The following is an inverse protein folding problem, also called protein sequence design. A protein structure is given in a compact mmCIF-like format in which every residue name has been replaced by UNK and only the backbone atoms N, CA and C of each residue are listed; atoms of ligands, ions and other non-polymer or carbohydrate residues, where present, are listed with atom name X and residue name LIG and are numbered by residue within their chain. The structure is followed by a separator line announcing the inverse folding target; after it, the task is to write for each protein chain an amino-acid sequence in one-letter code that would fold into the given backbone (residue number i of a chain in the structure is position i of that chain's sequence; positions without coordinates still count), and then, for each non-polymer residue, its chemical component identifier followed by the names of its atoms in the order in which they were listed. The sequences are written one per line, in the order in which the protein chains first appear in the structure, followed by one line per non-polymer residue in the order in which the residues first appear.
data_IF_428466612669
#
_entry.id   IF_428466612669
#
_cell.length_a   1.000
_cell.length_b   1.000
_cell.length_c   1.000
_cell.angle_alpha   90.00
_cell.angle_beta   90.00
_cell.angle_gamma   90.00
#
_symmetry.space_group_name_H-M   'P 1'
#
loop_
_entity.id
_entity.type
_entity.pdbx_description
1 polymer ?
#
# COMPACT_ATOMS: atom_id res chain seq x y z
N UNK A 1 11.70 -9.70 10.40
CA UNK A 1 11.78 -8.56 10.05
C UNK A 1 10.68 -7.56 9.51
N UNK A 2 10.45 -6.64 9.75
CA UNK A 2 8.94 -6.08 9.57
C UNK A 2 9.24 -4.49 9.36
N UNK A 3 8.95 -4.19 7.74
CA UNK A 3 8.56 -2.66 7.62
C UNK A 3 7.00 -2.21 7.72
N UNK A 4 6.23 -3.22 8.35
CA UNK A 4 4.90 -3.37 9.10
C UNK A 4 4.86 -2.50 10.56
N UNK A 5 4.17 -1.65 10.39
CA UNK A 5 4.65 -0.58 12.03
C UNK A 5 3.20 -0.07 12.74
N UNK A 6 2.05 -1.05 12.06
CA UNK A 6 0.83 -0.91 12.24
C UNK A 6 0.41 -1.75 13.79
N UNK A 7 -0.21 -0.93 14.98
CA UNK A 7 -0.54 -1.27 16.18
C UNK A 7 -1.71 -2.65 15.98
N UNK A 8 -2.43 -2.38 14.55
CA UNK A 8 -3.12 -3.69 14.78
C UNK A 8 -2.53 -5.00 14.45
N UNK A 9 -1.47 -5.02 14.12
CA UNK A 9 -0.59 -6.20 14.09
C UNK A 9 -0.23 -6.73 14.43
N UNK A 10 -0.30 -6.53 16.21
CA UNK A 10 -0.07 -7.10 17.38
C UNK A 10 -1.01 -7.92 17.75
N UNK A 11 -2.43 -7.88 16.97
CA UNK A 11 -3.07 -9.13 17.08
C UNK A 11 -3.14 -10.04 16.43
N UNK A 12 -2.48 -9.73 15.21
CA UNK A 12 -2.41 -10.61 14.25
C UNK A 12 -1.11 -12.10 14.96
N UNK A 13 -0.25 -11.38 14.99
CA UNK A 13 1.18 -11.79 15.83
C UNK A 13 0.73 -12.89 17.23
N UNK A 14 -0.54 -12.10 17.62
CA UNK A 14 -0.98 -13.49 18.98
C UNK A 14 -1.74 -14.24 18.69
N UNK A 15 -2.55 -13.99 17.89
CA UNK A 15 -3.67 -15.07 17.74
C UNK A 15 -2.69 -16.46 16.79
N UNK A 16 -1.24 -15.78 15.33
CA UNK A 16 -0.61 -16.82 15.33
C UNK A 16 -0.24 -17.66 16.13
N UNK A 17 0.31 -17.24 17.18
CA UNK A 17 1.05 -17.57 18.31
C UNK A 17 0.22 -18.55 19.08
N UNK A 18 -0.84 -18.11 19.41
CA UNK A 18 -1.87 -18.94 20.18
C UNK A 18 -2.61 -20.27 19.26
N UNK A 19 -2.59 -20.37 18.08
CA UNK A 19 -3.10 -21.35 17.29
C UNK A 19 -1.72 -22.69 16.92
N UNK A 20 -0.66 -21.81 16.91
CA UNK A 20 0.66 -22.38 16.20
C UNK A 20 2.03 -22.98 18.11
N UNK A 21 1.67 -22.05 18.71
CA UNK A 21 2.42 -22.08 19.99
C UNK A 21 3.82 -21.58 19.03
N UNK A 22 4.01 -20.93 17.91
CA UNK A 22 5.45 -20.64 17.75
C UNK A 22 5.33 -18.93 17.93
N UNK A 23 6.56 -18.59 18.84
CA UNK A 23 6.68 -17.40 19.18
C UNK A 23 7.33 -16.06 17.72
N UNK A 24 6.58 -15.26 17.81
CA UNK A 24 7.25 -14.36 16.79
C UNK A 24 8.26 -12.87 17.50
N UNK A 25 9.55 -13.17 17.04
CA UNK A 25 10.39 -12.17 17.75
C UNK A 25 10.55 -11.48 16.20
N UNK A 26 10.50 -10.11 16.84
CA UNK A 26 10.26 -8.60 15.56
C UNK A 26 11.38 -7.75 15.57
N UNK A 27 12.03 -7.28 14.29
CA UNK A 27 12.53 -5.57 14.73
C UNK A 27 11.61 -5.35 13.30
N UNK A 28 11.40 -4.49 13.58
CA UNK A 28 10.84 -3.32 12.88
C UNK A 28 11.79 -2.24 12.54
N UNK A 29 11.38 -1.82 11.33
CA UNK A 29 12.48 -0.64 10.39
C UNK A 29 11.91 -0.29 9.37
N UNK A 30 12.74 0.71 8.75
CA UNK A 30 12.47 1.35 7.54
C UNK A 30 12.66 -0.07 6.55
N UNK A 31 12.36 0.07 5.43
CA UNK A 31 12.66 -1.32 4.18
C UNK A 31 14.03 -1.02 3.70
N UNK A 32 14.73 -0.23 3.59
CA UNK A 32 15.95 -0.11 3.33
C UNK A 32 16.78 -0.79 3.94
N UNK A 33 17.38 -0.36 5.44
CA UNK A 33 17.36 -0.60 6.29
C UNK A 33 17.43 -1.87 6.69
N UNK A 34 16.11 -2.69 7.11
CA UNK A 34 15.96 -3.90 7.02
C UNK A 34 16.94 -4.95 5.53
N UNK A 35 16.85 -4.42 4.33
CA UNK A 35 17.11 -4.96 3.06
C UNK A 35 18.17 -4.80 3.13
N UNK A 36 19.43 -3.40 3.60
CA UNK A 36 20.53 -3.96 3.98
C UNK A 36 21.33 -4.38 4.93
N UNK A 37 20.35 -4.94 6.56
CA UNK A 37 20.72 -5.64 7.40
C UNK A 37 21.26 -7.03 7.62
N UNK A 38 19.60 -7.16 6.37
CA UNK A 38 19.80 -8.52 5.98
C UNK A 38 21.15 -9.06 4.94
N UNK A 39 21.07 -8.34 4.06
CA UNK A 39 22.65 -8.69 3.47
C UNK A 39 24.02 -8.63 3.78
N UNK A 40 23.95 -7.38 5.09
CA UNK A 40 25.38 -7.39 5.82
C UNK A 40 25.46 -8.35 6.88
N UNK A 41 24.12 -9.24 7.30
CA UNK A 41 24.30 -10.15 8.02
C UNK A 41 24.46 -11.77 7.48
N UNK A 42 23.66 -11.43 6.32
CA UNK A 42 24.25 -12.70 5.00
C UNK A 42 23.92 -14.17 5.86
N UNK A 43 24.50 -15.27 5.61
CA UNK A 43 24.41 -16.61 6.17
C UNK A 43 24.31 -16.83 7.71
N UNK A 44 24.29 -15.89 8.44
CA UNK A 44 24.44 -15.42 9.84
C UNK A 44 23.10 -14.79 10.69
N UNK A 45 22.24 -14.20 9.49
CA UNK A 45 21.01 -14.10 9.48
C UNK A 45 20.00 -14.47 10.56
N UNK A 46 19.83 -13.76 11.60
CA UNK A 46 18.50 -14.46 12.45
C UNK A 46 17.20 -14.50 11.99
N UNK A 47 17.13 -13.83 10.91
CA UNK A 47 16.01 -13.41 10.66
C UNK A 47 15.24 -14.57 9.40
N UNK A 48 13.79 -15.24 9.55
CA UNK A 48 13.08 -15.94 8.81
C UNK A 48 12.20 -15.65 8.13
N UNK A 49 11.85 -14.38 8.02
CA UNK A 49 10.64 -13.78 7.22
C UNK A 49 11.02 -11.98 7.19
N UNK A 50 11.01 -11.86 5.92
CA UNK A 50 10.65 -10.47 5.51
C UNK A 50 9.37 -9.63 5.31
N UNK A 51 8.90 -8.83 6.10
CA UNK A 51 7.45 -8.25 5.83
C UNK A 51 8.00 -6.75 5.16
N UNK A 52 7.15 -6.31 4.24
CA UNK A 52 7.22 -5.08 3.49
C UNK A 52 5.88 -4.64 3.26
N UNK A 53 5.87 -3.09 2.80
CA UNK A 53 4.65 -2.33 2.82
C UNK A 53 4.45 -1.87 0.71
N UNK A 54 5.33 -2.45 0.00
CA UNK A 54 5.58 -1.74 -0.95
C UNK A 54 5.73 -3.22 -2.23
N UNK A 55 5.12 -3.61 -3.20
CA UNK A 55 5.49 -4.38 -4.08
C UNK A 55 7.06 -4.26 -4.37
N UNK A 56 7.43 -2.68 -5.32
CA UNK A 56 8.76 -2.42 -5.28
C UNK A 56 9.92 -3.08 -4.72
N UNK A 57 9.37 -3.17 -3.06
CA UNK A 57 10.63 -3.37 -2.30
C UNK A 57 10.65 -5.26 -2.27
N UNK A 58 9.90 -5.96 -2.21
CA UNK A 58 9.64 -7.25 -2.33
C UNK A 58 10.21 -7.69 -4.07
N UNK A 59 10.02 -6.77 -5.36
CA UNK A 59 10.77 -7.05 -6.32
C UNK A 59 12.71 -6.84 -6.02
N UNK A 60 12.54 -5.27 -5.11
CA UNK A 60 14.20 -5.53 -4.82
C UNK A 60 14.70 -6.48 -3.65
N UNK A 61 13.71 -7.13 -3.01
CA UNK A 61 14.51 -8.50 -1.64
C UNK A 61 14.43 -9.58 -3.22
N UNK A 62 13.53 -9.82 -3.94
CA UNK A 62 13.77 -10.90 -5.15
C UNK A 62 14.83 -10.75 -6.21
N UNK A 63 15.05 -9.40 -6.57
CA UNK A 63 16.84 -9.26 -6.92
C UNK A 63 17.11 -9.27 -6.66
N UNK A 64 17.98 -8.93 -5.17
CA UNK A 64 19.32 -9.14 -4.55
C UNK A 64 18.94 -11.16 -4.13
N UNK A 65 18.19 -11.73 -4.80
CA UNK A 65 18.91 -13.27 -3.97
C UNK A 65 18.53 -13.28 -2.43
N UNK A 66 17.38 -12.60 -1.77
CA UNK A 66 17.09 -12.49 -0.20
C UNK A 66 16.21 -13.54 -0.07
N UNK A 67 15.45 -13.64 -0.96
CA UNK A 67 13.94 -14.88 -0.66
C UNK A 67 14.81 -16.02 -0.93
N UNK A 68 14.14 -17.35 -0.34
CA UNK A 68 13.87 -18.80 -0.43
C UNK A 68 12.45 -18.82 -1.52
N UNK A 69 12.71 -19.67 -2.51
CA UNK A 69 11.46 -20.29 -2.86
C UNK A 69 10.79 -20.62 -2.13
N UNK A 70 9.14 -20.91 -2.30
CA UNK A 70 8.16 -21.63 -1.01
C UNK A 70 7.49 -22.26 -2.32
N UNK A 71 7.22 -23.51 -1.99
CA UNK A 71 6.38 -24.37 -2.25
C UNK A 71 5.38 -24.71 -1.55
N UNK A 72 3.80 -23.77 -1.61
CA UNK A 72 2.87 -24.15 -0.80
C UNK A 72 1.62 -24.23 -1.68
N UNK A 73 0.71 -25.36 -1.57
CA UNK A 73 -0.03 -25.76 -2.58
C UNK A 73 -1.19 -25.03 -1.79
N UNK A 74 -2.02 -24.25 -0.56
CA UNK A 74 -2.17 -23.23 0.51
C UNK A 74 -1.92 -21.88 -0.31
N UNK A 75 -0.70 -21.25 -0.16
CA UNK A 75 -0.42 -19.96 -0.42
C UNK A 75 -0.81 -19.64 -2.68
N UNK A 76 -0.52 -20.93 -3.31
CA UNK A 76 -1.04 -20.80 -4.64
C UNK A 76 -2.40 -20.93 -5.09
N UNK A 77 -3.18 -21.82 -3.93
CA UNK A 77 -4.54 -21.58 -4.17
C UNK A 77 -5.55 -20.05 -3.68
N UNK A 78 -4.63 -19.80 -2.53
CA UNK A 78 -5.71 -18.50 -1.68
C UNK A 78 -5.43 -17.45 -2.41
N UNK A 79 -3.72 -17.17 -3.07
CA UNK A 79 -3.17 -15.71 -3.43
C UNK A 79 -3.30 -15.84 -4.55
N UNK A 80 -4.13 -15.04 -5.40
CA UNK A 80 -4.13 -14.98 -6.95
C UNK A 80 -2.58 -14.38 -7.48
N UNK A 81 -2.21 -15.13 -9.05
CA UNK A 81 -1.28 -15.71 -9.29
C UNK A 81 -0.55 -14.30 -9.86
N UNK A 82 -1.29 -13.34 -10.18
CA UNK A 82 -0.86 -11.79 -10.43
C UNK A 82 -0.07 -11.22 -9.02
N UNK A 83 -0.59 -11.39 -7.83
CA UNK A 83 -0.13 -10.96 -6.95
C UNK A 83 0.46 -12.12 -5.85
N UNK A 84 1.60 -12.94 -6.84
CA UNK A 84 2.95 -13.61 -5.86
C UNK A 84 3.58 -13.80 -7.20
N UNK A 85 4.68 -14.28 -6.15
CA UNK A 85 6.10 -15.20 -6.99
C UNK A 85 6.06 -16.72 -6.30
N UNK A 86 7.14 -17.21 -6.80
CA UNK A 86 7.97 -18.28 -6.50
C UNK A 86 8.12 -18.02 -4.77
N UNK A 87 8.69 -16.87 -4.57
CA UNK A 87 9.29 -16.53 -3.71
C UNK A 87 8.47 -15.50 -2.62
N UNK A 88 8.05 -14.67 -2.94
CA UNK A 88 7.20 -13.67 -2.39
C UNK A 88 5.42 -13.52 -2.47
N UNK A 89 5.26 -13.13 -1.67
CA UNK A 89 3.34 -13.00 -1.44
C UNK A 89 2.91 -11.87 -1.13
N UNK A 90 1.63 -11.48 -1.67
CA UNK A 90 0.55 -10.22 -0.81
C UNK A 90 -0.14 -10.89 -0.01
N UNK A 91 -0.09 -10.29 0.93
CA UNK A 91 -1.48 -10.33 1.95
C UNK A 91 -2.14 -9.41 1.76
N UNK A 92 -2.27 -8.10 2.01
CA UNK A 92 -3.01 -7.25 1.84
C UNK A 92 -3.05 -6.13 0.24
N UNK A 93 -3.72 -5.57 0.07
CA UNK A 93 -4.01 -4.27 -1.16
C UNK A 93 -4.35 -2.93 -0.39
N UNK A 94 -3.98 -2.04 -1.49
CA UNK A 94 -4.19 -1.13 -1.39
C UNK A 94 -4.69 -0.27 -2.86
N UNK A 95 -5.36 0.87 -2.78
CA UNK A 95 -5.10 1.51 -4.37
C UNK A 95 -5.01 3.01 -3.87
N UNK A 96 -4.46 3.97 -5.34
CA UNK A 96 -3.76 5.28 -5.12
C UNK A 96 -5.29 5.73 -5.83
N UNK A 97 -5.91 6.22 -5.01
CA UNK A 97 -7.08 6.82 -5.45
C UNK A 97 -7.26 8.48 -5.58
N UNK A 98 -7.59 9.08 -6.20
CA UNK A 98 -8.08 10.70 -6.47
C UNK A 98 -9.12 11.48 -5.26
N UNK A 99 -8.64 11.89 -4.55
CA UNK A 99 -9.45 13.46 -3.51
C UNK A 99 -9.61 14.27 -4.09
N UNK A 100 -10.53 14.88 -3.81
CA UNK A 100 -11.02 16.49 -4.71
C UNK A 100 -11.74 16.97 -3.85
N UNK A 101 -11.60 18.41 -3.79
CA UNK A 101 -12.36 19.16 -2.61
C UNK A 101 -13.74 19.24 -3.66
N UNK A 102 -15.09 18.90 -3.19
CA UNK A 102 -16.45 18.84 -3.98
C UNK A 102 -16.58 20.48 -4.33
N UNK A 103 -16.37 21.56 -3.37
CA UNK A 103 -16.80 22.63 -3.64
C UNK A 103 -15.82 23.39 -4.99
N UNK A 104 -14.97 22.87 -4.98
CA UNK A 104 -13.62 23.77 -5.99
C UNK A 104 -13.94 22.24 -7.33
N UNK A 105 -13.74 21.52 -7.38
CA UNK A 105 -14.04 20.28 -8.22
C UNK A 105 -15.09 19.45 -8.79
N UNK A 106 -15.86 19.02 -9.79
CA UNK A 106 -16.61 17.77 -10.10
C UNK A 106 -15.67 16.15 -10.51
N UNK A 107 -16.64 15.67 -10.08
CA UNK A 107 -15.97 14.14 -10.30
C UNK A 107 -14.88 14.08 -11.65
N UNK A 108 -15.45 14.45 -12.42
CA UNK A 108 -15.75 14.15 -14.13
C UNK A 108 -14.53 15.10 -13.97
N UNK A 109 -14.41 16.27 -13.10
CA UNK A 109 -12.60 16.93 -13.49
C UNK A 109 -11.29 16.34 -13.23
N UNK A 110 -11.70 15.00 -12.42
CA UNK A 110 -10.36 14.56 -11.96
C UNK A 110 -10.55 12.95 -12.50
N UNK A 111 -10.69 11.88 -12.97
CA UNK A 111 -11.37 10.40 -13.90
C UNK A 111 -10.01 9.65 -13.63
N UNK A 112 -8.81 10.65 -13.87
CA UNK A 112 -7.30 9.99 -14.58
C UNK A 112 -5.98 10.36 -13.96
N UNK A 113 -5.47 9.52 -13.25
CA UNK A 113 -3.80 10.36 -12.80
C UNK A 113 -3.49 11.63 -13.93
N UNK A 114 -4.05 11.03 -15.76
CA UNK A 114 -3.16 12.31 -16.43
C UNK A 114 -4.37 13.39 -16.33
N UNK A 115 -5.20 13.60 -15.70
CA UNK A 115 -5.67 14.85 -15.28
C UNK A 115 -4.99 15.32 -14.47
N UNK A 116 -4.42 14.95 -13.34
CA UNK A 116 -3.18 15.55 -12.37
C UNK A 116 -2.30 16.59 -13.48
N UNK A 117 -2.25 16.31 -14.21
CA UNK A 117 -1.21 17.38 -15.52
C UNK A 117 -1.87 18.29 -16.35
N UNK A 118 -3.05 18.24 -16.17
CA UNK A 118 -3.80 19.21 -17.30
C UNK A 118 -3.69 20.67 -16.48
N UNK A 119 -3.72 21.63 -17.74
CA UNK A 119 -3.08 22.52 -17.09
C UNK A 119 -4.13 23.46 -16.31
N UNK A 120 -5.49 23.36 -16.68
CA UNK A 120 -6.60 23.31 -15.80
C UNK A 120 -6.93 23.39 -14.50
N UNK A 121 -5.67 22.10 -14.22
CA UNK A 121 -5.62 22.36 -12.37
C UNK A 121 -4.47 22.98 -12.02
N UNK A 122 -4.07 24.26 -12.84
CA UNK A 122 -2.74 24.65 -12.22
C UNK A 122 -2.97 25.74 -10.74
N UNK A 123 -2.22 25.17 -9.97
CA UNK A 123 -2.13 25.83 -8.77
C UNK A 123 -3.29 25.12 -7.55
N UNK A 124 -3.69 23.66 -8.11
CA UNK A 124 -4.58 22.94 -7.09
C UNK A 124 -4.42 21.65 -6.80
N UNK A 125 -2.95 21.29 -7.10
CA UNK A 125 -2.34 19.90 -7.11
C UNK A 125 -1.98 20.08 -5.87
N UNK A 126 -1.65 19.02 -4.81
CA UNK A 126 -0.99 19.07 -3.95
C UNK A 126 -0.62 17.48 -3.44
N UNK A 127 0.87 16.89 -3.05
CA UNK A 127 1.05 15.58 -2.95
C UNK A 127 2.04 16.00 -1.83
N UNK A 128 2.18 14.64 -1.59
CA UNK A 128 3.71 13.92 -0.65
C UNK A 128 4.91 14.37 -1.67
N UNK A 129 6.03 13.80 -0.78
CA UNK A 129 7.03 14.01 -1.87
C UNK A 129 6.96 12.99 -3.15
N UNK A 130 7.45 13.51 -4.24
CA UNK A 130 7.81 11.92 -5.45
C UNK A 130 8.86 11.25 -5.23
N UNK A 131 9.77 11.66 -3.92
CA UNK A 131 10.37 10.24 -4.19
C UNK A 131 9.87 9.54 -2.67
N UNK A 132 8.41 9.82 -2.18
CA UNK A 132 8.74 8.70 -1.41
C UNK A 132 7.75 7.59 -2.47
N UNK A 133 8.12 6.42 -1.57
CA UNK A 133 7.62 4.90 -2.28
C UNK A 133 6.44 4.98 -3.03
N UNK A 134 5.38 5.57 -2.57
CA UNK A 134 3.73 5.47 -2.65
C UNK A 134 3.92 5.98 -4.11
N UNK A 135 4.80 7.41 -4.09
CA UNK A 135 4.80 8.14 -5.69
C UNK A 135 5.97 7.61 -6.80
N UNK A 136 6.58 6.85 -6.14
CA UNK A 136 7.72 6.12 -6.92
C UNK A 136 7.16 4.90 -7.38
N UNK A 137 6.09 4.58 -6.85
CA UNK A 137 5.23 2.75 -7.37
C UNK A 137 4.52 3.49 -8.09
N UNK A 138 3.85 4.10 -7.91
CA UNK A 138 2.77 4.49 -9.08
C UNK A 138 3.58 5.69 -10.43
N UNK A 139 4.85 6.24 -10.48
CA UNK A 139 5.05 6.94 -11.32
C UNK A 139 5.93 5.24 -12.31
N UNK A 140 6.31 4.51 -11.54
CA UNK A 140 6.68 2.74 -12.20
C UNK A 140 5.96 2.55 -12.92
N UNK A 141 4.29 2.37 -12.74
CA UNK A 141 2.76 2.08 -13.18
C UNK A 141 2.40 3.03 -13.99
N UNK A 142 3.27 4.03 -14.82
CA UNK A 142 2.85 4.85 -15.58
C UNK A 142 3.98 5.06 -16.71
N UNK A 143 4.92 4.83 -16.19
CA UNK A 143 5.80 4.18 -16.99
C UNK A 143 5.71 3.07 -17.57
N UNK A 144 5.24 1.94 -16.70
CA UNK A 144 4.78 0.57 -17.57
C UNK A 144 3.97 0.76 -18.24
N UNK A 145 2.77 1.47 -18.34
CA UNK A 145 1.87 1.46 -19.37
C UNK A 145 1.79 2.51 -20.34
N UNK A 146 2.47 3.50 -20.12
CA UNK A 146 2.25 4.72 -20.94
C UNK A 146 4.02 5.18 -21.83
N UNK A 147 5.12 4.49 -20.81
CA UNK A 147 6.70 4.45 -21.24
C UNK A 147 7.15 5.76 -20.98
N UNK A 148 8.27 5.68 -20.66
CA UNK A 148 9.24 6.92 -19.57
C UNK A 148 8.78 8.31 -20.47
N UNK A 149 9.03 9.04 -21.55
CA UNK A 149 8.78 10.15 -22.38
C UNK A 149 7.12 10.43 -21.81
N UNK A 150 6.30 10.00 -22.08
CA UNK A 150 4.84 10.42 -21.44
C UNK A 150 4.82 10.29 -19.90
N UNK A 151 5.46 9.31 -19.02
CA UNK A 151 5.61 9.64 -17.71
C UNK A 151 6.44 10.89 -17.05
N UNK A 152 7.59 11.28 -17.81
CA UNK A 152 8.32 12.56 -17.67
C UNK A 152 7.40 13.30 -17.79
N UNK A 153 6.81 13.55 -18.67
CA UNK A 153 5.59 14.62 -19.52
C UNK A 153 4.87 14.77 -18.29
N UNK A 154 3.98 13.21 -17.86
CA UNK A 154 3.33 13.51 -17.02
C UNK A 154 3.39 14.70 -15.42
N UNK A 155 4.38 13.56 -15.02
CA UNK A 155 5.36 14.47 -13.87
C UNK A 155 5.75 15.67 -14.00
N UNK A 156 5.95 16.02 -14.94
CA UNK A 156 6.55 17.97 -15.50
C UNK A 156 5.18 18.45 -15.14
N UNK A 157 3.90 18.09 -15.81
CA UNK A 157 2.70 18.23 -15.76
C UNK A 157 2.08 18.35 -14.28
N UNK A 158 2.53 17.76 -13.48
CA UNK A 158 1.48 17.51 -11.87
C UNK A 158 2.50 18.23 -11.43
N UNK A 159 3.64 18.63 -11.36
CA UNK A 159 4.75 19.43 -10.49
C UNK A 159 4.18 21.10 -10.73
N UNK A 160 4.34 20.93 -12.14
CA UNK A 160 3.23 22.52 -12.84
C UNK A 160 2.22 23.01 -12.34
N UNK A 161 1.22 22.33 -11.82
CA UNK A 161 -0.02 22.54 -11.28
C UNK A 161 0.04 22.21 -9.89
N UNK A 162 1.14 22.35 -8.88
CA UNK A 162 1.50 22.07 -7.58
C UNK A 162 0.24 23.64 -7.04
N UNK A 163 -0.01 23.71 -6.02
CA UNK A 163 -0.43 24.29 -5.02
C UNK A 163 0.65 25.05 -3.81
N UNK A 164 1.60 24.13 -3.91
CA UNK A 164 2.57 24.19 -2.92
C UNK A 164 3.50 23.30 -3.06
N UNK A 165 4.57 23.82 -2.14
CA UNK A 165 5.67 22.66 -2.42
C UNK A 165 4.95 21.59 -2.11
N UNK A 166 5.37 19.80 -2.32
CA UNK A 166 5.24 18.85 -1.68
C UNK A 166 5.83 18.66 0.17
N UNK A 167 4.95 18.47 0.86
CA UNK A 167 5.00 17.95 2.56
C UNK A 167 4.28 17.56 3.37
N UNK A 168 4.58 16.60 4.17
CA UNK A 168 3.72 15.95 4.90
C UNK A 168 3.20 14.60 4.15
N UNK A 169 2.28 13.58 4.86
CA UNK A 169 1.79 13.00 4.32
C UNK A 169 0.59 12.45 3.65
N UNK A 170 0.28 11.25 3.39
CA UNK A 170 -1.52 11.66 2.69
C UNK A 170 -2.56 12.11 3.37
N UNK A 171 -2.33 11.70 4.64
CA UNK A 171 -3.50 12.72 5.74
C UNK A 171 -3.44 13.82 5.85
N UNK A 172 -1.95 14.60 5.95
CA UNK A 172 -1.88 16.16 5.29
C UNK A 172 -2.31 16.39 3.96
N UNK A 173 -2.37 16.08 2.76
CA UNK A 173 -2.75 16.03 2.01
C UNK A 173 -4.49 16.29 1.89
N UNK A 174 -5.21 14.84 2.25
CA UNK A 174 -6.65 14.71 2.67
C UNK A 174 -6.67 16.13 3.33
N UNK A 175 -5.98 16.67 4.41
CA UNK A 175 -6.65 17.71 5.02
C UNK A 175 -6.43 18.70 4.38
N UNK A 176 -5.72 19.21 3.72
CA UNK A 176 -5.37 20.48 3.16
C UNK A 176 -6.75 20.28 1.46
N UNK A 177 -6.74 18.91 0.91
CA UNK A 177 -7.56 19.36 0.28
C UNK A 177 -9.26 19.78 0.72
N UNK A 178 -9.47 19.11 2.04
CA UNK A 178 -10.53 19.67 2.79
C UNK A 178 -11.21 20.93 3.06
N UNK A 179 -9.46 21.34 3.36
CA UNK A 179 -9.27 23.48 3.77
C UNK A 179 -9.23 23.72 2.90
N UNK A 180 -9.39 23.35 1.32
CA UNK A 180 -9.22 24.18 0.29
C UNK A 180 -7.86 24.67 -0.07
N UNK A 181 -6.79 24.06 1.00
CA UNK A 181 -5.42 25.22 0.35
C UNK A 181 -4.58 24.41 -1.06
N UNK A 182 -5.45 23.26 -1.59
CA UNK A 182 -5.15 22.57 -2.84
C UNK A 182 -6.68 21.96 -3.23
N UNK A 183 -7.11 21.54 -4.38
CA UNK A 183 -8.41 21.30 -5.17
C UNK A 183 -8.37 19.98 -4.82
N UNK A 184 -6.66 19.20 -5.17
CA UNK A 184 -6.90 17.47 -5.51
C UNK A 184 -5.66 17.26 -5.37
N UNK A 185 -5.72 15.86 -4.60
CA UNK A 185 -4.73 15.63 -4.54
C UNK A 185 -4.97 13.52 -4.63
N UNK A 186 -3.62 13.20 -4.63
CA UNK A 186 -3.79 11.46 -4.02
C UNK A 186 -3.14 10.86 -3.25
N UNK A 187 -4.19 9.96 -2.50
CA UNK A 187 -4.09 9.02 -1.66
C UNK A 187 -4.20 7.59 -1.65
N UNK A 188 -3.52 6.99 -0.73
CA UNK A 188 -3.50 5.22 -0.36
C UNK A 188 -5.08 5.32 0.31
N UNK A 189 -5.51 4.13 -0.05
CA UNK A 189 -6.94 4.12 0.10
C UNK A 189 -7.12 3.86 1.98
N UNK A 190 -6.43 3.38 2.64
CA UNK A 190 -6.78 2.98 3.54
C UNK A 190 -6.72 4.27 4.67
N UNK A 191 -5.83 5.52 4.07
CA UNK A 191 -5.55 6.89 4.72
C UNK A 191 -7.37 7.45 5.11
N UNK A 192 -7.71 7.17 3.66
CA UNK A 192 -8.71 7.88 3.57
C UNK A 192 -9.89 6.97 4.07
N UNK A 193 -10.19 5.70 3.94
CA UNK A 193 -10.84 4.71 4.93
C UNK A 193 -10.96 5.00 6.32
N UNK A 194 -9.79 5.50 7.01
CA UNK A 194 -9.33 6.04 8.77
C UNK A 194 -10.03 7.37 8.97
N UNK A 195 -10.34 8.37 8.13
CA UNK A 195 -11.01 9.56 8.35
C UNK A 195 -12.91 9.02 8.40
N UNK A 196 -13.11 8.26 7.68
CA UNK A 196 -14.25 7.57 6.78
C UNK A 196 -15.06 6.94 8.31
N UNK A 197 -13.89 6.66 8.76
CA UNK A 197 -14.71 5.42 10.29
C UNK A 197 -14.40 6.26 11.34
N UNK A 198 -13.62 7.61 11.14
CA UNK A 198 -13.39 7.93 12.62
C UNK A 198 -14.89 8.81 13.21
N UNK A 199 -15.11 9.40 14.58
CA UNK A 199 -16.44 9.70 14.77
C UNK A 199 -15.96 11.17 15.40
N UNK A 200 -14.85 11.29 14.97
CA UNK A 200 -14.33 12.87 15.26
C UNK A 200 -14.80 13.29 14.72
N UNK A 201 -15.26 14.79 15.03
CA UNK A 201 -16.44 15.89 14.73
C UNK A 201 -15.00 16.54 13.46
N UNK A 202 -13.75 16.61 13.83
CA UNK A 202 -12.84 17.01 12.28
C UNK A 202 -12.66 16.22 11.34
N UNK A 203 -12.57 15.23 11.62
CA UNK A 203 -12.69 13.94 10.35
C UNK A 203 -13.91 13.65 9.24
N UNK A 204 -14.91 14.22 10.39
CA UNK A 204 -16.24 13.87 9.69
C UNK A 204 -16.62 15.59 8.67
N UNK A 205 -16.19 16.59 9.26
CA UNK A 205 -15.94 17.52 8.35
C UNK A 205 -15.12 17.31 7.27
N UNK A 206 -14.09 16.85 6.95
CA UNK A 206 -13.41 16.43 5.79
C UNK A 206 -13.95 15.62 5.45
N UNK A 207 -14.59 13.88 5.85
CA UNK A 207 -15.02 13.41 4.87
C UNK A 207 -16.80 13.83 4.33
N UNK A 208 -16.85 14.77 4.51
CA UNK A 208 -18.28 15.87 3.98
C UNK A 208 -17.55 16.47 2.58
N UNK A 209 -16.50 17.09 3.13
CA UNK A 209 -15.90 17.92 2.32
C UNK A 209 -15.06 17.32 1.11
N UNK A 210 -14.80 16.22 1.14
CA UNK A 210 -14.17 15.99 -0.22
C UNK A 210 -14.86 14.45 -0.98
N UNK A 211 -14.22 14.48 -2.12
CA UNK A 211 -15.07 13.53 -3.08
C UNK A 211 -13.70 12.37 -3.59
N UNK A 212 -14.06 11.05 -3.54
CA UNK A 212 -13.22 10.37 -3.90
C UNK A 212 -13.70 9.91 -5.57
N UNK A 213 -12.43 9.64 -6.37
CA UNK A 213 -12.32 8.95 -7.78
C UNK A 213 -11.01 8.00 -7.69
N UNK A 214 -11.83 6.68 -8.17
CA UNK A 214 -11.13 5.80 -8.46
C UNK A 214 -10.95 5.67 -9.88
N UNK A 215 -9.49 5.99 -10.36
CA UNK A 215 -8.65 6.65 -11.61
C UNK A 215 -8.86 5.92 -12.58
N UNK A 216 -8.81 6.25 -14.15
CA UNK A 216 -8.38 5.29 -14.99
C UNK A 216 -9.23 4.06 -14.81
N UNK A 217 -10.58 3.76 -14.79
CA UNK A 217 -11.70 2.89 -14.92
C UNK A 217 -11.74 2.45 -15.88
N UNK A 218 -11.58 3.16 -16.91
CA UNK A 218 -12.07 2.81 -18.44
C UNK A 218 -11.14 2.19 -18.93
N UNK A 219 -9.77 2.45 -18.72
CA UNK A 219 -8.52 2.21 -19.32
C UNK A 219 -7.46 1.53 -18.75
N UNK A 220 -6.73 1.66 -17.78
CA UNK A 220 -5.74 0.63 -17.26
C UNK A 220 -5.83 0.39 -15.68
N UNK A 221 -6.95 0.81 -15.01
CA UNK A 221 -7.30 1.16 -13.84
C UNK A 221 -6.55 2.02 -12.74
N UNK A 222 -6.96 2.02 -11.62
CA UNK A 222 -6.46 2.35 -10.47
C UNK A 222 -5.03 1.68 -9.96
N UNK A 223 -4.03 2.22 -9.83
CA UNK A 223 -2.74 1.63 -9.10
C UNK A 223 -2.79 0.97 -8.04
N UNK A 224 -3.05 0.01 -7.96
CA UNK A 224 -2.68 -1.23 -6.83
C UNK A 224 -1.30 -1.40 -6.25
N UNK A 225 -0.92 -1.55 -4.73
CA UNK A 225 -0.07 -2.12 -4.05
C UNK A 225 -0.50 -2.86 -3.30
N UNK A 226 0.50 -3.66 -2.63
CA UNK A 226 1.11 -4.63 -1.93
C UNK A 226 1.49 -4.39 -0.67
N UNK A 227 0.86 -5.39 0.27
CA UNK A 227 1.95 -5.56 1.55
C UNK A 227 2.08 -7.19 1.66
N UNK A 228 3.05 -7.44 1.73
CA UNK A 228 3.73 -8.63 1.27
C UNK A 228 4.84 -9.38 1.78
N UNK A 229 5.56 -10.65 2.08
CA UNK A 229 6.54 -11.24 2.28
C UNK A 229 7.20 -12.24 1.59
N UNK A 230 8.08 -12.79 2.32
CA UNK A 230 8.58 -13.89 1.96
C UNK A 230 9.35 -14.67 2.96
N UNK A 231 9.86 -16.08 2.72
CA UNK A 231 11.02 -16.64 3.67
C UNK A 231 12.64 -16.27 3.03
N UNK A 232 13.28 -16.00 3.98
CA UNK A 232 14.22 -15.39 3.86
C UNK A 232 15.45 -16.83 3.73
N UNK A 233 16.23 -16.30 2.36
CA UNK A 233 17.01 -17.88 1.63
C UNK A 233 17.98 -18.56 3.25
N UNK A 234 18.04 -17.49 4.31
CA UNK A 234 19.17 -18.08 5.03
C UNK A 234 18.58 -18.40 6.27
N UNK A 235 17.05 -18.48 6.48
CA UNK A 235 15.63 -18.57 7.15
C UNK A 235 16.48 -19.53 8.50
N UNK A 236 16.83 -19.63 9.60
CA UNK A 236 17.20 -20.88 10.17
C UNK A 236 15.50 -21.39 10.33
N UNK A 237 14.78 -20.81 10.65
CA UNK A 237 12.72 -21.77 10.51
C UNK A 237 12.53 -22.21 9.86
N UNK A 238 12.54 -22.45 8.44
CA UNK A 238 12.03 -22.45 7.37
C UNK A 238 10.55 -22.79 7.34
N UNK A 239 10.56 -24.19 7.59
CA UNK A 239 9.21 -24.69 8.14
C UNK A 239 8.40 -23.60 9.03
N UNK A 240 8.69 -22.95 10.33
CA UNK A 240 7.67 -21.86 11.03
C UNK A 240 7.27 -20.68 10.05
N UNK A 241 8.61 -20.05 9.41
CA UNK A 241 8.35 -19.12 8.28
C UNK A 241 7.46 -19.16 7.40
N UNK A 242 7.22 -20.57 6.71
CA UNK A 242 6.45 -20.96 5.73
C UNK A 242 4.59 -21.04 6.25
N UNK A 243 4.35 -21.75 8.22
CA UNK A 243 3.58 -21.82 8.50
C UNK A 243 2.72 -20.23 8.48
N UNK A 244 3.38 -19.46 9.10
CA UNK A 244 3.35 -18.08 9.23
C UNK A 244 2.68 -17.56 8.07
N UNK A 245 3.54 -17.17 6.86
CA UNK A 245 2.73 -16.74 5.53
C UNK A 245 1.75 -17.58 5.42
N UNK A 246 1.59 -19.00 5.66
CA UNK A 246 0.23 -19.59 5.44
C UNK A 246 -1.29 -18.88 6.04
N UNK A 247 -0.55 -18.80 7.63
CA UNK A 247 -1.42 -18.09 8.34
C UNK A 247 -1.73 -16.63 7.56
N UNK A 248 -1.23 -15.84 6.93
CA UNK A 248 -1.40 -14.84 6.83
C UNK A 248 -2.46 -14.66 5.17
N UNK A 249 -1.96 -15.82 4.91
CA UNK A 249 -2.96 -16.25 3.70
C UNK A 249 -4.30 -16.53 4.43
N UNK A 250 -4.57 -17.02 5.56
CA UNK A 250 -5.90 -17.30 5.64
C UNK A 250 -6.42 -16.79 6.02
N UNK A 251 -8.32 -16.86 6.54
CA UNK A 251 -9.36 -16.12 6.63
C UNK A 251 -9.58 -15.18 7.58
N UNK A 252 -8.49 -15.72 8.95
CA UNK A 252 -9.08 -14.80 10.14
C UNK A 252 -7.48 -13.53 9.97
N UNK A 253 -6.48 -13.79 9.28
CA UNK A 253 -5.29 -13.06 9.07
C UNK A 253 -6.19 -11.80 7.97
N UNK A 254 -6.21 -12.45 7.26
CA UNK A 254 -7.06 -11.98 5.76
C UNK A 254 -8.45 -10.55 6.08
N UNK A 255 -9.30 -11.30 7.09
CA UNK A 255 -10.26 -10.26 8.21
C UNK A 255 -9.41 -9.02 9.04
N UNK A 256 -8.62 -9.17 9.70
CA UNK A 256 -7.31 -8.20 10.42
C UNK A 256 -7.10 -7.14 9.63
N UNK A 257 -6.38 -7.89 8.50
CA UNK A 257 -6.04 -6.88 7.27
C UNK A 257 -7.09 -5.77 7.35
N UNK A 258 -8.25 -6.34 6.96
CA UNK A 258 -9.71 -5.12 6.39
C UNK A 258 -10.08 -4.32 7.96
N UNK A 259 -10.67 -5.26 8.75
CA UNK A 259 -10.94 -4.37 9.84
C UNK A 259 -10.39 -3.52 10.81
N UNK A 260 -9.01 -4.53 10.99
CA UNK A 260 -8.11 -3.54 11.66
C UNK A 260 -6.77 -2.25 10.85
N UNK A 261 -6.04 -2.73 9.56
CA UNK A 261 -6.13 -1.31 9.07
C UNK A 261 -6.98 -0.68 7.63
N UNK A 262 -7.34 -1.24 7.14
CA UNK A 262 -8.84 -0.55 6.70
C UNK A 262 -7.80 -1.26 4.67
N UNK A 263 -7.00 -1.83 4.84
CA UNK A 263 -6.45 -2.84 3.73
C UNK A 263 -7.54 -4.09 3.13
N UNK A 264 -7.60 -4.05 2.05
CA UNK A 264 -8.20 -5.17 1.10
C UNK A 264 -7.06 -6.52 1.72
N UNK A 265 -8.01 -7.47 1.44
CA UNK A 265 -7.42 -8.96 1.50
C UNK A 265 -7.36 -9.14 -0.06
N UNK A 266 -6.28 -10.33 -0.49
CA UNK A 266 -5.98 -10.92 -1.53
C UNK A 266 -6.64 -12.15 -1.76
N UNK A 267 -7.54 -12.73 -0.60
CA UNK A 267 -8.22 -13.78 -0.67
C UNK A 267 -9.61 -13.02 -1.22
N UNK A 268 -9.87 -14.17 -2.54
CA UNK A 268 -10.87 -13.20 -2.69
C UNK A 268 -12.36 -13.55 -2.14
N UNK A 269 -12.47 -15.05 -1.19
CA UNK A 269 -12.85 -15.52 -0.80
C UNK A 269 -13.80 -14.91 0.51
N UNK A 270 -12.84 -14.00 1.07
CA UNK A 270 -12.80 -13.08 2.26
C UNK A 270 -13.71 -11.82 2.35
N UNK A 271 -14.61 -12.31 3.07
CA UNK A 271 -15.63 -10.98 3.19
C UNK A 271 -15.35 -9.90 4.04
N UNK A 272 -15.38 -8.68 3.78
CA UNK A 272 -15.14 -7.94 3.95
C UNK A 272 -16.02 -6.87 5.04
N UNK A 273 -15.88 -6.83 6.19
CA UNK A 273 -17.01 -6.35 7.30
C UNK A 273 -16.70 -4.66 7.26
N UNK A 274 -15.81 -4.30 6.69
CA UNK A 274 -15.74 -2.48 7.11
C UNK A 274 -16.34 -1.90 6.24
N UNK A 275 -17.41 -0.95 6.85
CA UNK A 275 -18.17 0.00 6.15
C UNK A 275 -17.59 1.04 5.64
N UNK A 276 -15.97 1.49 5.81
CA UNK A 276 -15.55 2.51 5.07
C UNK A 276 -14.83 1.75 3.73
N UNK A 277 -14.07 0.55 3.93
CA UNK A 277 -14.03 0.07 2.85
C UNK A 277 -15.19 -0.17 1.63
N UNK A 278 -16.41 -0.44 1.82
CA UNK A 278 -17.45 -1.17 1.59
C UNK A 278 -17.48 0.31 0.64
N UNK A 279 -17.58 1.68 1.74
CA UNK A 279 -17.70 3.08 0.81
C UNK A 279 -16.96 3.88 -0.21
N UNK A 280 -15.86 2.82 -0.24
CA UNK A 280 -14.95 3.74 -1.19
C UNK A 280 -15.28 2.49 -2.79
#
# INVERSE_FOLDING_TARGET
YSARHYQTDEALYADFTKQTGIKINRIEGKEEELLERIRNEGANSPADVLLTVDAARLAKAHELGLFAPVKSALLETRIPANLRTDDWFSFSTRARVIIFNKAALKAEDVQSYDDLANPKLKGKVCTRSGSHPYNLSLMASIIAHQGEAKAESWAKGVVANFARAPKGGDTDQIKAVAAGECAVTISNTYYVARILRSDKPEDRKIADAVGIVWPNQNTTGAHINVSGGGVLKNAPHKEAAVKFLEYLAGDEAQRYFADGNNEWPVVASVKVANPALEAL
#
